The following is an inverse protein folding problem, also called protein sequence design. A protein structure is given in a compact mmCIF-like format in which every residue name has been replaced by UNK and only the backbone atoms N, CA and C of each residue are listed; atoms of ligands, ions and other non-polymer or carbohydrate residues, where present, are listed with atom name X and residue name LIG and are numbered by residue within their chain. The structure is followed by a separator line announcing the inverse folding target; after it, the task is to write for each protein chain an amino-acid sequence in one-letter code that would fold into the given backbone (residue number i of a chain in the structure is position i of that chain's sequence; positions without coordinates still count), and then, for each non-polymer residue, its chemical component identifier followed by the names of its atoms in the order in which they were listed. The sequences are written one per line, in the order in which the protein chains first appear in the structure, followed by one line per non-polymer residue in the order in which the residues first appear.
data_IF_901603378810
#
_entry.id   IF_901603378810
#
_cell.length_a   1.000
_cell.length_b   1.000
_cell.length_c   1.000
_cell.angle_alpha   90.00
_cell.angle_beta   90.00
_cell.angle_gamma   90.00
#
_symmetry.space_group_name_H-M   'P 1'
#
loop_
_entity.id
_entity.type
_entity.pdbx_description
1 polymer ?
#
# COMPACT_ATOMS: atom_id res chain seq x y z
N UNK A 1 -35.50 -22.88 -33.57
CA UNK A 1 -36.61 -23.14 -32.35
C UNK A 1 -35.78 -23.36 -31.28
N UNK A 2 -34.96 -22.13 -30.78
CA UNK A 2 -33.55 -22.65 -29.49
C UNK A 2 -35.19 -22.82 -28.15
N UNK A 3 -34.11 -24.07 -27.29
CA UNK A 3 -34.87 -24.43 -26.35
C UNK A 3 -34.51 -23.64 -25.26
N UNK A 4 -35.11 -22.56 -24.19
CA UNK A 4 -35.13 -21.11 -23.44
C UNK A 4 -34.86 -22.44 -22.35
N UNK A 5 -33.72 -22.82 -21.92
CA UNK A 5 -33.57 -23.52 -20.57
C UNK A 5 -33.92 -22.60 -19.35
N UNK A 6 -35.38 -23.22 -18.49
CA UNK A 6 -35.95 -22.63 -17.33
C UNK A 6 -35.16 -22.62 -16.00
N UNK A 7 -34.21 -21.84 -16.06
CA UNK A 7 -33.34 -21.00 -14.69
C UNK A 7 -34.51 -21.22 -13.84
N UNK A 8 -33.85 -22.17 -12.73
CA UNK A 8 -34.80 -22.28 -11.49
C UNK A 8 -35.05 -21.29 -10.16
N UNK A 9 -36.06 -20.63 -9.43
CA UNK A 9 -36.28 -19.76 -8.78
C UNK A 9 -35.15 -19.79 -8.16
N UNK A 10 -34.54 -20.67 -7.15
CA UNK A 10 -33.60 -21.03 -6.57
C UNK A 10 -31.64 -20.31 -7.04
N UNK A 11 -31.90 -21.08 -8.34
CA UNK A 11 -30.48 -20.00 -8.95
C UNK A 11 -30.54 -18.82 -9.60
N UNK A 12 -32.12 -17.84 -9.23
CA UNK A 12 -32.20 -16.85 -9.78
C UNK A 12 -31.74 -15.90 -8.32
N UNK A 13 -32.35 -16.36 -7.25
CA UNK A 13 -31.99 -15.77 -5.54
C UNK A 13 -30.62 -15.69 -5.71
N UNK A 14 -30.05 -16.90 -6.13
CA UNK A 14 -28.24 -16.99 -5.67
C UNK A 14 -27.76 -15.72 -6.40
N UNK A 15 -28.25 -15.57 -7.64
CA UNK A 15 -27.10 -14.32 -8.61
C UNK A 15 -27.26 -13.14 -7.94
N UNK A 16 -28.74 -12.54 -7.57
CA UNK A 16 -28.51 -11.58 -7.11
C UNK A 16 -28.23 -10.97 -5.95
N UNK A 17 -27.81 -11.57 -5.05
CA UNK A 17 -27.00 -11.35 -3.90
C UNK A 17 -25.62 -10.95 -4.59
N UNK A 18 -25.19 -11.63 -5.20
CA UNK A 18 -23.41 -11.55 -5.23
C UNK A 18 -23.18 -10.23 -6.51
N UNK A 19 -24.88 -10.16 -7.31
CA UNK A 19 -24.39 -8.60 -8.31
C UNK A 19 -24.96 -7.42 -7.39
N UNK A 20 -25.60 -7.15 -6.12
CA UNK A 20 -25.89 -6.68 -5.40
C UNK A 20 -24.44 -5.81 -4.26
N UNK A 21 -23.47 -7.22 -3.80
CA UNK A 21 -22.24 -7.43 -3.25
C UNK A 21 -21.36 -6.53 -4.01
N UNK A 22 -21.55 -6.66 -5.43
CA UNK A 22 -20.13 -6.05 -6.30
C UNK A 22 -20.67 -5.04 -6.71
N UNK A 23 -21.92 -4.02 -6.67
CA UNK A 23 -22.61 -2.97 -6.29
C UNK A 23 -22.32 -2.29 -5.28
N UNK A 24 -22.33 -2.25 -4.55
CA UNK A 24 -21.98 -1.82 -3.14
C UNK A 24 -20.75 -2.03 -2.68
N UNK A 25 -20.18 -2.63 -3.24
CA UNK A 25 -18.58 -2.32 -3.49
C UNK A 25 -17.77 -0.98 -4.15
N UNK A 26 -18.65 -0.89 -5.37
CA UNK A 26 -17.99 0.35 -6.11
C UNK A 26 -18.51 1.59 -5.87
N UNK A 27 -19.61 1.98 -4.99
CA UNK A 27 -20.06 3.27 -4.10
C UNK A 27 -19.48 4.43 -3.90
N UNK A 28 -18.01 3.09 -2.90
CA UNK A 28 -17.55 3.83 -1.88
C UNK A 28 -15.95 4.80 -2.22
N UNK A 29 -15.94 5.12 -3.80
CA UNK A 29 -14.65 5.25 -3.58
C UNK A 29 -14.47 6.85 -3.63
N UNK A 30 -15.27 7.68 -3.56
CA UNK A 30 -14.68 9.10 -3.29
C UNK A 30 -13.59 9.34 -2.77
N UNK A 31 -12.53 10.02 -2.99
CA UNK A 31 -11.66 10.29 -2.30
C UNK A 31 -11.55 11.11 -1.42
N UNK A 32 -10.85 10.74 0.02
CA UNK A 32 -10.76 11.95 1.50
C UNK A 32 -9.15 11.75 1.43
N UNK A 33 -8.57 12.41 0.84
CA UNK A 33 -7.43 13.52 0.81
C UNK A 33 -7.95 14.71 2.24
N UNK A 34 -7.26 14.96 3.35
CA UNK A 34 -7.20 15.97 3.58
C UNK A 34 -6.29 17.11 3.04
N UNK A 35 -6.95 18.12 3.21
CA UNK A 35 -6.29 19.50 2.34
C UNK A 35 -5.54 20.29 3.62
N UNK A 36 -4.35 20.67 3.32
CA UNK A 36 -3.59 21.79 4.41
C UNK A 36 -4.29 22.69 5.04
N UNK A 37 -4.31 22.46 6.51
CA UNK A 37 -4.78 23.52 7.63
C UNK A 37 -3.71 24.04 8.01
N UNK A 38 -3.52 25.33 7.76
CA UNK A 38 -2.79 26.51 8.15
C UNK A 38 -2.46 26.36 9.57
N UNK A 39 -3.34 25.87 10.29
CA UNK A 39 -3.06 25.50 12.08
C UNK A 39 -2.45 24.13 12.67
N UNK A 40 -2.31 23.38 10.85
CA UNK A 40 -2.12 22.08 11.64
C UNK A 40 -0.65 21.66 10.93
N UNK A 41 0.26 22.81 10.29
CA UNK A 41 1.48 22.89 9.74
C UNK A 41 2.29 22.64 10.58
N UNK A 42 3.21 21.96 10.78
CA UNK A 42 4.56 21.63 11.65
C UNK A 42 5.86 21.30 10.83
N UNK A 43 6.67 21.72 11.36
CA UNK A 43 8.26 21.87 11.05
C UNK A 43 8.50 20.10 10.56
N UNK A 44 7.94 19.50 11.05
CA UNK A 44 7.81 17.78 10.92
C UNK A 44 7.16 16.92 10.07
N UNK A 45 5.50 18.07 9.75
CA UNK A 45 4.87 17.63 9.04
C UNK A 45 5.37 17.29 7.33
N UNK A 46 5.03 16.22 6.40
CA UNK A 46 5.30 16.75 5.01
C UNK A 46 4.19 16.17 4.15
N UNK A 47 4.45 17.35 3.15
CA UNK A 47 3.51 17.38 1.93
C UNK A 47 3.69 16.97 0.80
N UNK A 48 2.79 17.35 0.15
CA UNK A 48 2.78 16.72 -1.45
C UNK A 48 2.14 17.77 -2.51
N UNK A 49 2.51 18.01 -3.48
CA UNK A 49 1.54 18.90 -4.38
C UNK A 49 0.25 18.18 -5.57
N UNK A 50 -0.32 18.80 -5.05
CA UNK A 50 -1.54 17.36 -5.94
C UNK A 50 -1.92 18.29 -7.33
N UNK A 51 -1.33 19.51 -7.63
CA UNK A 51 -1.45 20.51 -8.64
C UNK A 51 -0.25 21.75 -9.15
N UNK A 52 -0.01 21.95 -9.85
CA UNK A 52 1.49 22.90 -10.20
C UNK A 52 0.91 24.35 -9.30
N UNK A 53 2.24 24.72 -8.71
CA UNK A 53 2.15 25.47 -7.89
C UNK A 53 3.74 26.25 -8.55
N UNK A 54 3.54 27.62 -8.10
CA UNK A 54 5.01 28.58 -8.54
C UNK A 54 5.30 28.76 -6.71
N UNK A 55 7.01 28.80 -6.90
CA UNK A 55 7.90 29.29 -6.19
C UNK A 55 8.99 30.03 -6.79
N UNK A 56 9.56 30.87 -5.66
CA UNK A 56 10.81 31.73 -6.07
C UNK A 56 11.94 31.01 -5.17
N UNK A 57 12.74 30.79 -5.49
CA UNK A 57 14.05 29.85 -4.85
C UNK A 57 14.97 31.03 -4.18
N UNK A 58 14.27 30.61 -2.53
CA UNK A 58 15.48 31.56 -1.67
C UNK A 58 16.41 30.49 -0.31
N UNK A 59 16.76 31.29 0.15
CA UNK A 59 17.53 30.91 1.26
C UNK A 59 16.94 30.49 2.24
N UNK A 60 17.54 29.18 3.31
CA UNK A 60 16.62 29.23 4.46
C UNK A 60 15.65 30.46 5.26
N UNK A 61 16.28 30.88 5.26
CA UNK A 61 16.09 32.40 6.10
C UNK A 61 14.62 33.12 5.04
N UNK A 62 14.83 32.85 4.06
CA UNK A 62 13.58 33.43 2.91
C UNK A 62 14.30 34.85 1.82
N UNK A 63 15.51 34.67 2.06
CA UNK A 63 15.64 35.77 1.10
C UNK A 63 15.84 35.28 -0.09
N UNK A 64 15.43 36.29 -1.12
CA UNK A 64 14.88 35.83 -2.71
C UNK A 64 16.52 35.42 -3.49
N UNK A 65 17.04 34.35 -3.68
CA UNK A 65 18.20 34.15 -4.96
C UNK A 65 18.04 34.94 -5.39
N UNK A 66 16.91 33.92 -6.64
CA UNK A 66 16.43 34.05 -8.11
C UNK A 66 14.73 34.87 -8.36
N UNK A 67 14.41 35.82 -8.31
CA UNK A 67 13.08 36.40 -8.53
C UNK A 67 12.35 35.80 -9.52
N UNK A 68 13.32 34.73 -10.60
CA UNK A 68 12.14 34.39 -11.44
C UNK A 68 11.42 33.21 -11.01
N UNK A 69 10.28 33.12 -11.09
CA UNK A 69 9.01 31.92 -10.51
C UNK A 69 9.59 30.68 -11.29
N UNK A 70 10.03 29.58 -10.51
CA UNK A 70 9.65 28.24 -10.83
C UNK A 70 8.31 27.43 -10.58
N UNK A 71 7.80 26.95 -11.54
CA UNK A 71 7.04 25.58 -12.14
C UNK A 71 7.35 24.58 -10.81
N UNK A 72 6.86 24.18 -9.72
CA UNK A 72 6.65 23.69 -8.45
C UNK A 72 6.31 22.19 -9.09
N UNK A 73 7.01 21.43 -9.16
CA UNK A 73 6.36 19.75 -9.67
C UNK A 73 5.35 19.04 -8.67
N UNK A 74 4.61 18.66 -8.99
CA UNK A 74 3.29 17.71 -8.87
C UNK A 74 3.77 16.52 -8.52
N UNK A 75 3.14 16.05 -7.41
CA UNK A 75 4.02 15.23 -6.81
C UNK A 75 5.08 15.03 -6.08
N UNK A 76 5.54 16.60 -5.71
CA UNK A 76 6.51 16.28 -4.70
C UNK A 76 6.12 16.58 -3.43
N UNK A 77 7.32 16.04 -2.52
CA UNK A 77 7.70 15.64 -1.24
C UNK A 77 8.25 17.07 -0.67
N UNK A 78 7.43 17.85 0.02
CA UNK A 78 8.06 18.83 0.63
C UNK A 78 7.69 19.21 2.02
N UNK A 79 8.81 19.70 2.86
CA UNK A 79 8.54 20.11 4.29
C UNK A 79 8.23 21.73 4.32
N UNK A 80 7.69 22.35 4.97
CA UNK A 80 7.47 23.81 5.30
C UNK A 80 8.73 24.01 6.80
N UNK A 81 9.50 24.84 6.00
CA UNK A 81 10.45 24.86 7.24
C UNK A 81 10.43 26.46 8.07
N UNK A 82 9.77 27.08 7.18
CA UNK A 82 9.42 28.68 7.62
C UNK A 82 8.52 29.26 7.32
N UNK A 83 8.24 30.44 7.68
CA UNK A 83 7.26 31.52 7.16
C UNK A 83 7.96 32.56 6.94
N UNK A 84 7.74 33.40 5.65
CA UNK A 84 8.66 34.58 5.45
C UNK A 84 7.80 35.57 5.53
N UNK A 85 7.79 37.10 5.80
CA UNK A 85 7.16 38.00 5.36
C UNK A 85 6.34 38.16 4.23
N UNK A 86 5.07 38.88 4.68
CA UNK A 86 4.21 38.71 3.53
C UNK A 86 3.16 37.46 2.96
N UNK A 87 2.76 36.54 3.92
CA UNK A 87 2.11 35.31 3.54
C UNK A 87 2.58 34.07 2.89
N UNK A 88 4.03 34.26 2.76
CA UNK A 88 4.42 32.92 2.25
C UNK A 88 5.32 32.14 3.45
N UNK A 89 5.26 30.92 2.50
CA UNK A 89 5.78 30.00 3.07
C UNK A 89 7.56 29.28 2.74
N UNK A 90 8.18 28.88 3.31
CA UNK A 90 9.51 28.79 3.02
C UNK A 90 9.59 26.82 2.94
N UNK A 91 9.53 26.15 1.89
CA UNK A 91 9.65 24.67 1.68
C UNK A 91 10.69 24.31 1.07
N UNK A 92 11.05 23.12 1.35
CA UNK A 92 12.38 22.35 1.12
C UNK A 92 11.99 21.10 0.34
N UNK A 93 12.30 20.77 -0.52
CA UNK A 93 11.63 19.49 -1.24
C UNK A 93 12.73 18.21 -0.25
N UNK A 94 12.18 17.21 -0.25
CA UNK A 94 12.80 15.97 0.82
C UNK A 94 14.09 15.51 -0.27
N UNK A 95 13.79 15.01 -1.45
CA UNK A 95 14.68 14.55 -2.18
C UNK A 95 14.79 15.45 -3.69
N UNK A 96 15.35 16.38 -4.08
CA UNK A 96 15.88 16.92 -5.43
C UNK A 96 16.93 16.16 -6.00
N UNK A 97 16.48 14.83 -6.83
CA UNK A 97 17.57 14.54 -7.93
C UNK A 97 16.99 14.60 -9.23
N UNK A 98 18.54 15.30 -9.94
CA UNK A 98 18.54 15.71 -11.38
C UNK A 98 18.77 14.91 -12.27
N UNK A 99 17.80 14.53 -12.94
CA UNK A 99 18.28 13.38 -14.07
C UNK A 99 19.27 14.51 -15.20
N UNK A 100 20.46 13.60 -15.31
CA UNK A 100 21.93 13.86 -15.96
C UNK A 100 21.53 13.91 -17.34
N UNK A 101 20.50 12.99 -17.62
CA UNK A 101 20.43 13.27 -19.23
C UNK A 101 19.63 13.62 -19.98
N UNK A 102 18.32 14.45 -18.71
CA UNK A 102 17.21 15.16 -19.38
C UNK A 102 16.54 16.15 -18.59
N UNK A 103 17.57 17.36 -18.78
CA UNK A 103 17.58 18.82 -18.34
C UNK A 103 15.26 19.32 -18.39
N UNK A 104 14.96 18.79 -18.79
CA UNK A 104 13.28 19.32 -19.44
C UNK A 104 12.32 18.56 -18.38
N UNK A 105 13.06 16.90 -18.92
CA UNK A 105 12.06 15.79 -17.87
C UNK A 105 12.71 15.60 -16.26
N UNK A 106 12.89 16.22 -15.76
CA UNK A 106 13.59 16.23 -14.64
C UNK A 106 13.45 16.47 -13.18
N UNK A 107 11.79 15.02 -13.30
CA UNK A 107 10.88 14.84 -12.36
C UNK A 107 10.70 13.45 -12.08
N UNK A 108 11.98 12.64 -11.89
CA UNK A 108 12.24 11.48 -11.67
C UNK A 108 11.87 11.35 -10.06
N UNK A 109 10.99 11.71 -9.47
CA UNK A 109 10.73 11.35 -8.34
C UNK A 109 11.05 10.12 -7.37
N UNK A 110 12.42 9.59 -6.91
CA UNK A 110 12.36 8.79 -6.31
C UNK A 110 11.99 8.49 -4.64
N UNK A 111 10.77 7.35 -4.41
CA UNK A 111 10.53 6.74 -3.28
C UNK A 111 11.14 5.35 -3.31
N UNK A 112 12.53 5.11 -3.66
CA UNK A 112 13.24 3.66 -3.35
C UNK A 112 14.98 3.45 -2.77
N UNK A 113 14.98 2.83 -1.79
CA UNK A 113 16.38 2.55 -1.72
C UNK A 113 16.51 1.39 -2.59
N UNK A 114 18.22 1.53 -3.74
CA UNK A 114 18.30 0.76 -4.67
C UNK A 114 19.77 -0.03 -4.49
N UNK A 115 19.79 -1.60 -3.76
CA UNK A 115 20.50 -2.12 -3.86
C UNK A 115 21.46 -2.47 -5.26
N UNK A 116 22.61 -1.77 -5.77
CA UNK A 116 22.61 -1.88 -7.18
C UNK A 116 23.63 -0.35 -7.59
N UNK A 117 24.31 0.42 -6.53
CA UNK A 117 25.26 1.58 -6.88
C UNK A 117 26.40 0.94 -7.51
N UNK A 118 26.99 -0.17 -7.83
CA UNK A 118 28.35 -0.44 -8.20
C UNK A 118 27.99 -0.69 -9.64
N UNK A 119 27.11 -1.07 -10.48
CA UNK A 119 26.94 -1.62 -12.07
C UNK A 119 26.88 -0.02 -12.81
N UNK A 120 26.81 0.86 -11.94
CA UNK A 120 26.14 2.09 -12.61
C UNK A 120 27.03 2.99 -12.93
N UNK A 121 28.06 2.53 -11.88
CA UNK A 121 30.05 3.71 -11.48
C UNK A 121 30.88 3.23 -12.96
N UNK A 122 30.55 2.02 -13.81
CA UNK A 122 31.31 2.13 -14.69
C UNK A 122 30.85 2.03 -16.06
N UNK A 123 30.33 3.14 -16.43
CA UNK A 123 29.32 3.12 -17.52
C UNK A 123 29.23 4.50 -18.11
N UNK A 124 29.32 5.92 -16.96
CA UNK A 124 29.06 7.50 -17.62
C UNK A 124 30.24 8.01 -18.24
N UNK A 125 30.43 7.70 -19.33
CA UNK A 125 31.12 9.35 -19.80
C UNK A 125 30.39 11.02 -19.20
N UNK A 126 31.07 11.69 -18.98
CA UNK A 126 30.35 12.94 -17.69
C UNK A 126 30.16 13.68 -19.12
N UNK A 127 29.33 14.55 -19.09
CA UNK A 127 28.54 16.15 -19.96
C UNK A 127 28.88 16.94 -18.29
N UNK A 128 29.49 18.05 -18.83
CA UNK A 128 29.39 19.40 -17.67
C UNK A 128 28.27 20.21 -18.29
N UNK A 129 27.87 21.40 -16.95
CA UNK A 129 27.31 22.36 -17.31
C UNK A 129 27.90 23.98 -16.85
N UNK A 130 28.19 24.21 -18.07
CA UNK A 130 29.41 25.36 -17.65
C UNK A 130 28.29 26.79 -17.38
N UNK A 131 28.28 27.40 -16.45
CA UNK A 131 27.13 28.32 -15.42
C UNK A 131 27.58 29.52 -15.93
N UNK A 132 28.83 29.90 -16.74
CA UNK A 132 28.99 31.30 -17.40
C UNK A 132 28.50 31.23 -18.72
N UNK A 133 28.34 29.81 -19.37
CA UNK A 133 27.52 29.65 -21.11
C UNK A 133 26.02 29.57 -20.82
N UNK A 134 26.09 28.63 -19.82
CA UNK A 134 24.30 27.76 -19.62
C UNK A 134 24.88 26.61 -20.78
N UNK A 135 25.62 26.39 -20.99
CA UNK A 135 25.81 25.19 -22.46
C UNK A 135 26.04 23.99 -21.45
N UNK A 136 26.04 22.50 -22.42
CA UNK A 136 26.37 21.39 -21.31
C UNK A 136 27.53 20.96 -22.70
N UNK A 137 28.61 20.80 -22.13
CA UNK A 137 29.92 20.67 -22.81
C UNK A 137 30.33 18.78 -22.65
N UNK A 138 30.69 18.35 -24.03
CA UNK A 138 30.74 16.79 -23.61
C UNK A 138 32.39 17.05 -23.00
N UNK A 139 32.30 16.41 -22.05
CA UNK A 139 34.09 16.10 -21.14
C UNK A 139 34.69 15.43 -22.03
N UNK A 140 35.81 16.03 -22.52
CA UNK A 140 37.15 15.33 -22.74
C UNK A 140 37.51 15.26 -21.68
N UNK A 141 38.29 13.99 -20.88
CA UNK A 141 37.88 13.53 -19.99
C UNK A 141 39.95 13.72 -19.73
N UNK A 142 40.83 14.01 -20.54
CA UNK A 142 41.74 14.43 -20.48
C UNK A 142 42.25 15.82 -19.94
N UNK A 143 41.70 16.59 -20.37
CA UNK A 143 41.22 18.09 -19.87
C UNK A 143 41.20 18.03 -18.20
N UNK A 144 39.95 17.11 -18.01
CA UNK A 144 39.89 17.51 -16.82
C UNK A 144 40.58 16.81 -15.65
N UNK A 145 41.32 15.67 -16.21
CA UNK A 145 41.97 15.03 -15.12
C UNK A 145 43.21 15.99 -14.91
N UNK A 146 43.89 16.96 -15.87
CA UNK A 146 44.76 17.12 -15.99
C UNK A 146 44.42 18.67 -15.48
N UNK A 147 43.35 19.10 -14.94
CA UNK A 147 42.60 20.80 -14.35
C UNK A 147 42.90 19.58 -12.68
N UNK A 148 41.74 18.18 -12.64
CA UNK A 148 42.36 17.89 -10.98
C UNK A 148 43.51 17.62 -10.16
N UNK A 149 44.33 17.79 -11.28
CA UNK A 149 45.39 17.54 -10.41
C UNK A 149 46.53 18.43 -10.40
N UNK A 150 46.36 19.50 -11.20
CA UNK A 150 46.66 21.17 -11.31
C UNK A 150 45.97 21.30 -9.87
N UNK A 151 44.71 21.33 -9.93
CA UNK A 151 43.91 22.59 -8.51
C UNK A 151 43.76 21.69 -7.13
N UNK A 152 44.30 20.25 -7.30
CA UNK A 152 44.53 19.61 -6.12
C UNK A 152 42.50 19.18 -5.20
N UNK A 153 41.79 18.94 -6.12
CA UNK A 153 40.75 18.84 -5.77
C UNK A 153 40.20 17.83 -5.41
N UNK A 154 39.63 17.44 -4.15
CA UNK A 154 38.86 16.35 -3.54
C UNK A 154 37.96 15.97 -4.22
N UNK A 155 37.32 14.56 -4.68
CA UNK A 155 36.35 14.25 -5.28
C UNK A 155 34.69 15.16 -4.95
N UNK A 156 34.56 15.07 -6.17
CA UNK A 156 33.21 15.96 -7.00
C UNK A 156 31.83 15.27 -6.73
N UNK A 157 31.78 14.76 -5.33
CA UNK A 157 30.33 14.61 -4.39
C UNK A 157 29.67 16.27 -4.58
N UNK A 158 28.53 16.13 -5.76
CA UNK A 158 28.01 17.60 -5.86
C UNK A 158 27.30 17.36 -4.52
N UNK A 159 27.04 17.66 -3.66
CA UNK A 159 26.64 17.98 -2.12
C UNK A 159 25.33 18.87 -2.59
N UNK A 160 24.38 17.89 -2.77
CA UNK A 160 23.03 18.33 -2.93
C UNK A 160 22.75 19.55 -1.98
N UNK A 161 23.04 20.71 -2.30
CA UNK A 161 22.85 21.73 -1.18
C UNK A 161 21.29 21.78 -1.34
N UNK A 162 20.79 21.87 -0.15
CA UNK A 162 19.03 22.10 0.23
C UNK A 162 18.76 23.37 -0.69
N UNK A 163 17.80 22.68 -1.44
CA UNK A 163 17.19 23.95 -2.17
C UNK A 163 15.78 24.35 -1.42
N UNK A 164 15.59 25.60 -1.68
CA UNK A 164 14.73 26.50 -0.70
C UNK A 164 13.16 27.39 -1.21
N UNK A 165 12.21 27.12 -1.00
CA UNK A 165 11.65 27.94 -2.10
C UNK A 165 10.32 28.25 -1.81
N UNK A 166 9.82 30.07 -1.54
CA UNK A 166 9.12 30.49 -1.28
C UNK A 166 7.76 30.36 -2.07
N UNK A 167 6.92 30.03 -1.31
CA UNK A 167 5.59 29.82 -2.25
C UNK A 167 4.30 30.47 -1.24
N UNK A 168 3.51 30.71 -1.96
CA UNK A 168 1.98 32.00 -1.25
C UNK A 168 1.32 31.02 -0.92
N UNK A 169 0.84 31.36 0.31
CA UNK A 169 -0.10 30.51 1.41
C UNK A 169 -0.70 30.37 0.49
N UNK A 170 -1.80 31.00 -0.28
CA UNK A 170 -2.54 30.56 -1.01
C UNK A 170 -2.75 29.08 -1.57
N UNK A 171 -2.13 29.23 -2.68
CA UNK A 171 -1.56 28.19 -3.61
C UNK A 171 -0.71 26.69 -2.75
N UNK A 172 -0.25 27.09 -1.56
CA UNK A 172 0.16 25.99 -0.75
C UNK A 172 -1.03 25.48 -0.12
N UNK A 173 -1.82 26.11 0.50
CA UNK A 173 -2.87 25.61 1.12
C UNK A 173 -3.99 25.44 -0.02
N UNK A 174 -4.37 25.56 -1.22
CA UNK A 174 -4.88 25.40 -2.23
C UNK A 174 -4.45 23.70 -2.86
N UNK A 175 -2.68 23.91 -3.28
CA UNK A 175 -2.75 22.94 -3.99
C UNK A 175 -1.99 21.61 -2.93
N UNK A 176 -1.26 22.17 -1.93
CA UNK A 176 -0.62 21.51 -1.05
C UNK A 176 -1.68 20.10 -0.16
N UNK A 177 -1.60 19.14 -0.01
CA UNK A 177 -2.04 17.98 1.18
C UNK A 177 -1.42 16.67 1.74
N UNK A 178 -1.62 16.78 2.81
CA UNK A 178 -0.96 15.59 4.10
C UNK A 178 -0.41 14.75 3.51
N UNK A 179 1.36 14.74 2.72
CA UNK A 179 1.94 13.52 3.19
C UNK A 179 1.95 12.62 3.73
N UNK A 180 1.36 11.48 3.77
CA UNK A 180 1.29 9.94 4.68
C UNK A 180 1.83 9.41 3.87
N UNK A 181 3.50 8.90 4.12
CA UNK A 181 3.94 7.81 3.61
C UNK A 181 3.59 6.56 3.90
N UNK A 182 2.92 6.11 2.72
CA UNK A 182 1.94 4.93 3.23
C UNK A 182 3.68 3.85 2.82
N UNK A 183 3.75 3.11 3.47
CA UNK A 183 4.56 1.88 3.92
C UNK A 183 4.19 0.84 2.59
N UNK A 184 5.41 0.34 1.59
CA UNK A 184 4.67 -0.44 1.15
C UNK A 184 4.33 -2.01 1.62
N UNK A 185 4.78 -2.06 2.83
CA UNK A 185 4.86 -3.53 3.27
C UNK A 185 4.15 -2.89 4.60
N UNK A 186 3.20 -3.37 5.45
CA UNK A 186 2.57 -3.26 7.03
C UNK A 186 2.55 -4.46 7.24
N UNK A 187 2.70 -5.06 8.30
CA UNK A 187 1.98 -5.90 9.06
C UNK A 187 0.87 -5.76 9.83
N UNK A 188 -0.16 -6.81 9.54
CA UNK A 188 -1.94 -6.30 9.66
C UNK A 188 -1.89 -7.55 10.47
N UNK A 189 -3.05 -7.75 11.91
CA UNK A 189 -3.89 -8.49 12.35
C UNK A 189 -5.36 -8.34 12.71
N UNK A 190 -6.19 -9.19 12.49
CA UNK A 190 -7.61 -9.24 12.36
C UNK A 190 -8.35 -10.21 12.39
N UNK A 191 -9.61 -10.42 12.42
CA UNK A 191 -10.36 -11.18 12.53
C UNK A 191 -10.74 -11.95 10.60
N UNK A 192 -11.12 -13.20 10.76
CA UNK A 192 -11.43 -13.81 9.25
C UNK A 192 -12.71 -14.36 9.72
N UNK A 193 -13.74 -14.33 8.39
CA UNK A 193 -14.44 -15.76 8.68
C UNK A 193 -14.92 -15.92 6.70
N UNK A 194 -15.37 -17.51 6.84
CA UNK A 194 -15.20 -17.76 5.40
C UNK A 194 -16.46 -17.47 5.20
N UNK A 195 -17.09 -17.64 4.17
CA UNK A 195 -18.68 -17.68 3.81
C UNK A 195 -18.54 -18.88 3.04
N UNK A 196 -17.69 -19.75 2.37
CA UNK A 196 -18.07 -20.80 1.84
C UNK A 196 -16.76 -21.66 1.97
N UNK A 197 -16.55 -23.01 2.29
CA UNK A 197 -15.23 -23.94 1.64
C UNK A 197 -15.44 -24.55 0.67
N UNK A 198 -14.47 -25.32 0.51
CA UNK A 198 -14.65 -26.61 -0.35
C UNK A 198 -13.51 -27.80 0.46
N UNK A 199 -13.97 -28.80 0.25
CA UNK A 199 -13.21 -29.53 0.91
C UNK A 199 -13.04 -30.80 -0.53
N UNK A 200 -11.61 -30.94 -1.05
CA UNK A 200 -11.43 -31.68 -2.22
C UNK A 200 -12.29 -33.57 -1.81
N UNK A 201 -12.14 -33.89 -2.91
CA UNK A 201 -12.07 -35.45 -3.06
C UNK A 201 -11.55 -36.06 -2.26
N UNK A 202 -12.15 -37.02 -1.66
CA UNK A 202 -11.14 -37.75 -0.74
C UNK A 202 -11.67 -39.52 -0.58
N UNK A 203 -10.97 -40.61 -1.11
CA UNK A 203 -11.57 -41.88 -0.63
C UNK A 203 -12.51 -42.24 -1.47
N UNK A 204 -12.91 -41.80 -2.51
CA UNK A 204 -14.12 -41.95 -4.01
C UNK A 204 -15.09 -41.13 -3.30
N UNK A 205 -14.82 -40.18 -2.17
CA UNK A 205 -16.22 -39.49 -1.66
C UNK A 205 -16.15 -38.21 -2.52
N UNK A 206 -17.05 -37.28 -3.59
CA UNK A 206 -17.05 -36.17 -4.01
C UNK A 206 -16.71 -35.03 -3.46
N UNK A 207 -16.12 -33.79 -4.20
CA UNK A 207 -15.93 -32.77 -3.29
C UNK A 207 -17.03 -32.41 -2.70
N UNK A 208 -17.04 -31.45 -1.28
CA UNK A 208 -17.43 -31.37 -0.79
C UNK A 208 -17.97 -29.56 -0.32
N UNK A 209 -19.01 -28.94 -0.87
CA UNK A 209 -19.10 -27.99 -0.29
C UNK A 209 -19.70 -27.20 1.35
N UNK A 210 -19.43 -26.32 2.28
CA UNK A 210 -20.16 -26.15 3.17
C UNK A 210 -20.16 -24.74 3.52
N UNK A 211 -21.15 -23.60 3.99
CA UNK A 211 -21.20 -22.39 4.71
C UNK A 211 -21.24 -22.52 6.30
N UNK A 212 -20.37 -23.17 7.04
CA UNK A 212 -20.37 -23.28 8.53
C UNK A 212 -19.62 -22.44 9.16
N UNK A 213 -20.53 -21.48 9.96
CA UNK A 213 -19.92 -20.89 11.04
C UNK A 213 -18.76 -20.90 11.26
N UNK A 214 -17.82 -20.07 10.95
CA UNK A 214 -16.44 -19.79 11.28
C UNK A 214 -15.97 -18.48 11.77
N UNK A 215 -15.03 -18.36 12.75
CA UNK A 215 -14.37 -17.26 13.28
C UNK A 215 -12.87 -17.67 13.62
N UNK A 216 -12.22 -16.80 13.04
CA UNK A 216 -10.84 -17.00 13.03
C UNK A 216 -9.69 -15.65 13.61
N UNK A 217 -9.09 -15.88 13.98
CA UNK A 217 -7.66 -14.94 14.03
C UNK A 217 -6.72 -14.50 12.92
N UNK A 218 -6.05 -13.57 12.37
CA UNK A 218 -5.44 -13.75 11.49
C UNK A 218 -4.15 -12.53 11.58
N UNK A 219 -2.86 -13.18 11.35
CA UNK A 219 -1.75 -11.99 11.15
C UNK A 219 -1.03 -12.13 10.02
N UNK A 220 -0.54 -11.24 9.08
CA UNK A 220 0.89 -11.40 8.20
C UNK A 220 0.86 -10.20 8.01
N UNK A 221 1.48 -9.95 6.56
CA UNK A 221 2.06 -9.06 5.74
C UNK A 221 0.99 -8.53 5.05
N UNK A 222 0.55 -7.01 4.80
CA UNK A 222 0.21 -6.68 4.06
C UNK A 222 1.14 -5.69 2.61
N UNK A 223 1.18 -6.04 1.25
CA UNK A 223 1.91 -5.32 0.49
C UNK A 223 0.69 -4.01 0.30
N UNK A 224 0.95 -2.34 0.38
CA UNK A 224 -0.01 -1.51 0.04
C UNK A 224 0.62 -1.23 -1.10
N UNK A 225 -0.99 -0.95 -2.11
CA UNK A 225 -0.74 -0.52 -3.40
C UNK A 225 -0.90 1.59 -3.35
N UNK A 226 -1.89 1.61 -2.24
CA UNK A 226 -2.40 2.71 -2.14
C UNK A 226 -3.03 3.05 -0.77
N UNK A 227 -3.41 4.57 -0.51
CA UNK A 227 -3.98 4.71 0.87
C UNK A 227 -4.96 3.54 0.88
N UNK A 228 -6.05 3.00 0.44
CA UNK A 228 -6.69 2.24 0.31
C UNK A 228 -7.23 0.78 -0.08
N UNK A 229 -5.97 0.46 -0.79
CA UNK A 229 -5.89 -0.63 -1.85
C UNK A 229 -4.57 -1.40 -1.39
N UNK A 230 -4.53 -3.02 -1.09
CA UNK A 230 -3.55 -3.70 -0.89
C UNK A 230 -3.92 -4.88 -1.04
N UNK A 231 -2.97 -6.07 -0.67
CA UNK A 231 -2.64 -7.10 -1.51
C UNK A 231 -2.33 -8.26 0.21
N UNK A 232 -2.81 -8.81 1.22
CA UNK A 232 -2.01 -9.27 2.21
C UNK A 232 -1.82 -10.86 2.18
N UNK A 233 -1.48 -11.32 2.79
CA UNK A 233 -0.63 -12.34 3.05
C UNK A 233 -0.77 -13.07 4.50
N UNK A 234 -1.71 -13.97 5.12
CA UNK A 234 -2.04 -13.65 6.27
C UNK A 234 -1.79 -15.34 6.72
N UNK A 235 -1.29 -15.82 7.94
CA UNK A 235 -1.59 -16.93 8.44
C UNK A 235 -2.35 -16.67 9.69
N UNK A 236 -3.48 -17.67 10.07
CA UNK A 236 -4.33 -17.69 11.06
C UNK A 236 -4.89 -19.32 11.72
N UNK A 237 -5.53 -19.04 12.73
CA UNK A 237 -6.42 -19.76 13.29
C UNK A 237 -7.57 -19.75 13.49
N UNK A 238 -8.62 -20.35 13.02
CA UNK A 238 -9.63 -20.53 13.00
C UNK A 238 -10.70 -21.28 13.89
N UNK A 239 -11.58 -21.23 14.52
CA UNK A 239 -12.85 -22.48 14.67
C UNK A 239 -13.83 -21.88 14.16
N UNK A 240 -14.32 -23.19 13.78
CA UNK A 240 -15.91 -23.50 13.22
C UNK A 240 -16.43 -25.09 13.77
N UNK A 241 -17.94 -24.79 13.99
CA UNK A 241 -18.60 -25.73 13.86
C UNK A 241 -18.93 -26.57 12.25
N UNK A 242 -18.05 -27.85 12.39
CA UNK A 242 -18.73 -29.09 11.21
C UNK A 242 -20.17 -29.90 11.38
N UNK A 243 -20.96 -30.39 10.42
CA UNK A 243 -21.77 -30.98 10.65
C UNK A 243 -20.89 -32.41 9.80
N UNK A 244 -20.36 -33.63 10.77
CA UNK A 244 -20.42 -34.94 10.40
C UNK A 244 -21.55 -35.80 10.31
N UNK A 245 -21.46 -36.41 8.89
CA UNK A 245 -22.92 -36.96 8.24
C UNK A 245 -22.43 -38.45 7.76
N UNK A 246 -23.13 -38.68 6.92
CA UNK A 246 -23.36 -40.14 6.24
C UNK A 246 -22.70 -39.80 4.55
N UNK A 247 -22.32 -38.71 4.31
CA UNK A 247 -21.62 -38.30 3.05
C UNK A 247 -20.38 -37.92 3.45
N UNK A 248 -19.73 -37.74 4.37
CA UNK A 248 -18.43 -37.11 5.07
C UNK A 248 -17.92 -38.30 5.91
N UNK A 249 -18.09 -38.89 5.56
CA UNK A 249 -17.94 -40.17 6.97
C UNK A 249 -17.69 -41.42 6.04
N UNK A 250 -16.89 -42.61 6.16
CA UNK A 250 -15.97 -43.96 6.04
C UNK A 250 -15.82 -45.22 7.28
N UNK A 251 -16.09 -45.60 7.87
CA UNK A 251 -18.25 -46.20 6.80
C UNK A 251 -18.57 -45.05 7.43
N UNK A 252 -20.01 -45.31 6.83
CA UNK A 252 -21.11 -44.22 6.58
C UNK A 252 -21.55 -44.40 8.13
N UNK A 253 -22.18 -43.13 8.70
CA UNK A 253 -22.86 -43.33 9.93
C UNK A 253 -24.16 -43.18 10.09
N UNK A 254 -25.06 -43.20 11.23
CA UNK A 254 -26.38 -43.37 10.89
C UNK A 254 -27.23 -41.80 11.52
N UNK A 255 -26.28 -40.85 11.90
CA UNK A 255 -26.78 -39.90 12.72
C UNK A 255 -25.79 -38.79 12.54
N UNK A 256 -25.87 -37.92 11.97
CA UNK A 256 -25.35 -36.65 12.35
C UNK A 256 -25.14 -35.91 13.77
N UNK A 257 -23.59 -35.73 13.82
CA UNK A 257 -23.30 -35.09 14.26
C UNK A 257 -22.46 -33.68 14.37
N UNK A 258 -22.38 -33.00 15.48
CA UNK A 258 -21.43 -31.46 15.18
C UNK A 258 -20.48 -31.40 16.21
N UNK A 259 -19.22 -30.94 15.83
CA UNK A 259 -18.00 -31.05 16.13
C UNK A 259 -17.20 -29.37 15.89
N UNK A 260 -16.94 -29.17 17.12
CA UNK A 260 -15.99 -28.25 17.10
C UNK A 260 -14.23 -28.41 16.11
N UNK A 261 -14.18 -27.23 15.17
CA UNK A 261 -12.69 -27.61 15.07
C UNK A 261 -11.95 -26.47 15.01
N UNK A 262 -10.22 -26.84 15.13
CA UNK A 262 -9.61 -26.04 14.74
C UNK A 262 -9.16 -25.72 13.82
N UNK A 263 -8.73 -24.97 13.01
CA UNK A 263 -8.40 -24.80 11.47
C UNK A 263 -7.28 -23.80 11.33
N UNK A 264 -6.03 -24.25 11.63
CA UNK A 264 -4.77 -23.37 11.03
C UNK A 264 -5.07 -22.94 9.36
N UNK A 265 -4.83 -21.80 9.13
CA UNK A 265 -4.98 -21.29 7.89
C UNK A 265 -4.06 -20.37 7.35
N UNK A 266 -4.18 -20.17 5.72
CA UNK A 266 -3.55 -19.43 5.23
C UNK A 266 -4.02 -18.93 4.08
N UNK A 267 -4.32 -17.69 4.16
CA UNK A 267 -4.83 -16.57 3.36
C UNK A 267 -4.24 -15.19 2.33
N UNK A 268 -5.01 -15.41 1.18
CA UNK A 268 -4.48 -14.43 0.47
C UNK A 268 -5.92 -13.25 -0.15
N UNK A 269 -5.87 -11.84 0.55
CA UNK A 269 -6.50 -11.56 0.71
C UNK A 269 -6.53 -9.51 -0.19
N UNK A 270 -7.36 -9.18 -0.86
CA UNK A 270 -7.62 -7.87 -1.12
C UNK A 270 -7.69 -7.50 -0.23
N UNK A 271 -7.65 -6.10 -0.16
CA UNK A 271 -8.37 -5.08 1.05
C UNK A 271 -8.67 -3.63 0.54
N UNK A 272 -9.61 -3.34 1.40
CA UNK A 272 -10.20 -2.23 0.77
C UNK A 272 -10.17 -1.05 1.96
N UNK A 273 -9.77 -0.34 2.56
CA UNK A 273 -9.54 0.35 3.92
C UNK A 273 -9.71 -1.29 4.79
N UNK A 274 -10.45 -1.16 5.89
CA UNK A 274 -9.90 -1.77 6.98
C UNK A 274 -10.97 -3.58 6.30
N UNK A 275 -11.72 -3.83 5.59
CA UNK A 275 -11.80 -5.13 4.52
C UNK A 275 -11.50 -5.27 3.93
N UNK A 276 -11.37 -7.13 4.10
CA UNK A 276 -10.78 -7.82 3.47
C UNK A 276 -11.37 -9.11 2.69
N UNK A 277 -11.21 -9.18 1.53
CA UNK A 277 -11.69 -10.08 0.59
C UNK A 277 -10.44 -10.97 -0.01
N UNK A 278 -10.75 -12.53 -0.37
CA UNK A 278 -9.88 -13.42 -0.98
C UNK A 278 -10.00 -14.69 -0.43
N UNK A 279 -9.22 -15.32 -1.09
CA UNK A 279 -9.24 -16.80 -0.28
C UNK A 279 -8.51 -16.96 0.08
N UNK A 280 -8.94 -18.81 0.93
CA UNK A 280 -7.77 -19.05 1.65
C UNK A 280 -7.45 -20.41 1.41
N UNK A 281 -6.81 -21.22 2.33
CA UNK A 281 -6.57 -22.52 2.81
C UNK A 281 -6.41 -23.24 3.74
N UNK A 282 -6.67 -24.35 4.80
CA UNK A 282 -6.49 -24.78 5.88
C UNK A 282 -6.64 -26.22 6.15
N UNK A 283 -6.85 -26.21 6.89
CA UNK A 283 -6.77 -28.08 7.81
C UNK A 283 -7.90 -27.92 8.67
N UNK A 284 -9.16 -28.84 8.88
CA UNK A 284 -9.76 -29.17 9.67
C UNK A 284 -9.10 -29.76 10.70
N UNK A 285 -9.01 -29.60 11.73
CA UNK A 285 -8.72 -30.31 13.06
C UNK A 285 -10.00 -30.58 14.29
N UNK A 286 -10.15 -31.79 14.07
CA UNK A 286 -11.59 -32.28 15.17
C UNK A 286 -11.02 -33.32 16.36
N UNK A 287 -10.55 -33.14 17.57
CA UNK A 287 -10.80 -34.22 18.67
C UNK A 287 -11.43 -35.45 17.77
N UNK A 288 -11.14 -36.52 18.55
CA UNK A 288 -11.19 -38.10 17.62
C UNK A 288 -11.82 -38.82 18.95
N UNK A 289 -13.01 -37.68 19.82
CA UNK A 289 -13.23 -38.37 21.16
C UNK A 289 -14.52 -39.51 21.14
N UNK A 290 -15.25 -39.54 19.40
CA UNK A 290 -16.25 -40.90 19.31
C UNK A 290 -15.91 -41.36 18.16
N UNK A 291 -16.38 -42.30 17.83
CA UNK A 291 -16.60 -43.43 16.65
C UNK A 291 -16.61 -42.63 15.51
N UNK A 292 -18.00 -42.02 15.44
CA UNK A 292 -18.40 -41.57 14.53
C UNK A 292 -17.31 -40.06 14.12
N UNK A 293 -17.02 -39.52 15.24
CA UNK A 293 -15.86 -38.41 14.61
C UNK A 293 -14.69 -39.19 14.17
N UNK A 294 -14.16 -40.43 14.66
CA UNK A 294 -12.79 -40.72 13.96
C UNK A 294 -12.92 -41.39 12.76
N UNK A 295 -14.33 -41.69 12.29
CA UNK A 295 -14.99 -42.02 10.83
C UNK A 295 -14.90 -40.53 9.84
N UNK A 296 -14.56 -39.37 10.28
CA UNK A 296 -14.18 -37.92 9.59
C UNK A 296 -13.31 -38.36 8.46
N UNK A 297 -13.69 -38.15 7.11
CA UNK A 297 -12.66 -38.30 6.35
C UNK A 297 -12.28 -37.21 6.07
N UNK A 298 -12.19 -36.02 6.33
CA UNK A 298 -11.40 -34.40 6.22
C UNK A 298 -11.00 -34.01 7.17
N UNK A 299 -10.57 -35.21 8.40
CA UNK A 299 -9.90 -35.02 9.52
C UNK A 299 -8.18 -34.63 8.81
N UNK A 300 -7.70 -33.44 9.34
CA UNK A 300 -6.34 -33.00 8.74
C UNK A 300 -6.38 -32.75 7.58
N UNK A 301 -7.42 -32.89 7.05
CA UNK A 301 -7.36 -32.42 5.21
C UNK A 301 -7.38 -31.22 4.67
N UNK A 302 -6.72 -31.09 3.56
CA UNK A 302 -6.96 -29.40 3.25
C UNK A 302 -8.47 -29.07 2.94
N UNK A 303 -8.81 -27.88 2.70
CA UNK A 303 -9.70 -27.01 2.48
C UNK A 303 -9.49 -26.00 1.63
N UNK A 304 -10.26 -25.40 0.92
CA UNK A 304 -10.01 -24.33 0.36
C UNK A 304 -11.20 -23.60 0.75
N UNK A 305 -11.49 -21.99 0.41
CA UNK A 305 -12.64 -21.29 1.53
C UNK A 305 -12.39 -20.06 0.28
N UNK A 306 -13.39 -18.96 0.73
CA UNK A 306 -13.88 -17.83 -0.02
C UNK A 306 -13.79 -16.89 1.78
N UNK A 307 -13.03 -15.98 1.86
CA UNK A 307 -12.80 -15.71 3.04
C UNK A 307 -13.47 -13.93 2.95
N UNK A 308 -13.56 -13.04 4.01
CA UNK A 308 -13.83 -11.74 4.25
C UNK A 308 -13.57 -11.63 5.64
N UNK A 309 -12.77 -10.43 6.00
CA UNK A 309 -12.07 -9.96 7.06
C UNK A 309 -12.26 -8.75 7.63
N UNK A 310 -11.62 -8.69 8.52
CA UNK A 310 -11.72 -7.24 8.80
C UNK A 310 -10.43 -6.85 10.13
N UNK A 311 -10.00 -5.61 8.73
CA UNK A 311 -8.52 -5.74 10.77
C UNK A 311 -8.74 -4.53 11.37
N UNK A 312 -8.88 -5.25 12.70
CA UNK A 312 -8.93 -4.53 13.96
C UNK A 312 -8.58 -3.73 15.05
N UNK A 313 -6.98 -3.59 13.43
CA UNK A 313 -6.09 -2.53 14.26
C UNK A 313 -5.56 -2.18 12.73
N UNK A 314 -5.66 -1.54 12.74
CA UNK A 314 -4.82 -0.17 11.93
C UNK A 314 -4.24 0.96 12.68
N UNK A 315 -2.73 0.96 12.50
CA UNK A 315 -1.84 1.66 13.14
C UNK A 315 -1.69 3.28 12.89
N UNK A 316 -2.29 3.24 11.56
CA UNK A 316 -2.34 4.36 10.93
C UNK A 316 -3.51 5.37 10.81
N UNK A 317 -4.37 5.30 11.95
CA UNK A 317 -5.43 5.98 12.49
C UNK A 317 -4.62 7.73 13.27
N UNK A 318 -4.18 8.31 12.97
CA UNK A 318 -3.82 9.77 13.37
C UNK A 318 -4.99 10.48 14.03
N UNK A 319 -5.65 9.69 14.38
CA UNK A 319 -6.47 10.18 16.14
C UNK A 319 -5.13 10.23 16.90
N UNK A 320 -4.15 10.21 16.64
CA UNK A 320 -3.32 11.34 17.78
C UNK A 320 -4.02 12.11 18.16
N UNK A 321 -4.51 12.03 19.13
CA UNK A 321 -5.21 13.30 19.87
C UNK A 321 -4.19 14.37 19.67
N UNK A 322 -4.66 15.97 19.53
CA UNK A 322 -4.29 17.25 19.51
C UNK A 322 -3.45 17.28 20.53
N UNK A 323 -2.52 16.94 20.87
CA UNK A 323 -1.23 17.07 21.89
C UNK A 323 -1.16 18.80 22.06
N UNK A 324 -1.95 19.35 22.53
CA UNK A 324 -1.98 20.73 22.52
C UNK A 324 -1.10 20.57 24.16
N UNK A 325 -0.01 20.81 24.02
CA UNK A 325 0.73 21.39 24.32
C UNK A 325 0.33 23.03 25.03
N UNK A 326 -0.26 22.81 26.15
CA UNK A 326 -0.86 23.98 26.86
C UNK A 326 0.39 24.17 27.81
N UNK A 327 1.08 25.32 27.08
CA UNK A 327 2.47 25.92 27.76
C UNK A 327 3.29 25.79 28.89
#
# INVERSE_FOLDING_TARGET
MFPFKKLTLKQIIMKTKIVLLFLLTWAGVIFGQEKINSNKINVTSQFIFDDFTKGVECTKEGDIVSATPVTMPVDAIFTVVGKSEGNKYIVKFLRWNLNKTNVSNNLEYYYKESSGIEALRKTYGKTFFDTNTGRVMPGNQEVIANRMKAENITSNIIEVTDRYFLVEKNDLLLNGIVYHPIPKFEFVFGTITYLARIRPSVKGISSTWSTDLNLGIAYGVRRNFNKNWGLAALVGLSISKIKIDSLSTSPSIKRTIEKVSLSPTLNILGNYKKFFVGVGMGFDWINLDSEESAKWLYNRKPFYAIGIGINLFSAGNNDTPDVTNKQ
#
